data_IF_939332067598
#
_entry.id   IF_939332067598
#
_cell.length_a   1.000
_cell.length_b   1.000
_cell.length_c   1.000
_cell.angle_alpha   90.00
_cell.angle_beta   90.00
_cell.angle_gamma   90.00
#
_symmetry.space_group_name_H-M   'P 1'
#
loop_
_entity.id
_entity.type
_entity.pdbx_description
1 polymer ?
#
# COMPACT_ATOMS: atom_id res chain seq x y z
N UNK A 1 -19.12 -3.73 9.73
CA UNK A 1 -18.98 -4.92 9.72
C UNK A 1 -19.65 -5.82 8.44
N UNK A 2 -19.86 -5.25 7.44
CA UNK A 2 -19.84 -5.90 5.89
C UNK A 2 -19.08 -7.02 5.65
N UNK A 3 -17.46 -5.71 5.42
CA UNK A 3 -16.33 -6.83 4.81
C UNK A 3 -16.45 -7.91 5.67
N UNK A 4 -16.22 -8.11 6.90
CA UNK A 4 -15.28 -9.44 7.56
C UNK A 4 -16.72 -10.69 6.92
N UNK A 5 -17.99 -9.83 6.82
CA UNK A 5 -19.13 -11.11 6.41
C UNK A 5 -19.01 -11.38 4.67
N UNK A 6 -18.63 -10.22 4.24
CA UNK A 6 -17.80 -10.50 2.42
C UNK A 6 -16.91 -11.94 2.31
N UNK A 7 -16.10 -11.37 3.21
CA UNK A 7 -14.71 -12.41 3.27
C UNK A 7 -14.97 -13.44 3.34
N UNK A 8 -16.32 -13.22 4.44
CA UNK A 8 -16.11 -15.34 4.97
C UNK A 8 -16.70 -16.00 3.48
N UNK A 9 -17.82 -15.44 3.52
CA UNK A 9 -18.87 -15.58 2.20
C UNK A 9 -18.11 -15.84 0.78
N UNK A 10 -17.75 -14.86 0.40
CA UNK A 10 -16.68 -15.23 -0.84
C UNK A 10 -15.36 -15.40 -1.38
N UNK A 11 -14.84 -16.07 -0.06
CA UNK A 11 -13.32 -16.46 -0.04
C UNK A 11 -13.43 -17.76 0.91
N UNK A 12 -13.75 -17.49 2.35
CA UNK A 12 -13.48 -18.61 3.24
C UNK A 12 -13.71 -19.94 2.91
N UNK A 13 -14.89 -19.13 2.89
CA UNK A 13 -16.44 -20.28 2.32
C UNK A 13 -16.04 -20.82 1.71
N UNK A 14 -16.01 -20.56 -0.12
CA UNK A 14 -15.43 -20.80 -1.18
C UNK A 14 -14.64 -22.11 -1.17
N UNK A 15 -13.06 -21.37 -0.40
CA UNK A 15 -12.04 -22.08 -0.42
C UNK A 15 -12.63 -23.73 0.65
N UNK A 16 -13.40 -23.67 1.76
CA UNK A 16 -13.86 -24.66 2.49
C UNK A 16 -14.28 -25.94 1.13
N UNK A 17 -15.14 -25.03 0.50
CA UNK A 17 -15.99 -25.67 -0.48
C UNK A 17 -14.75 -26.20 -1.33
N UNK A 18 -14.21 -25.64 -2.12
CA UNK A 18 -12.90 -26.31 -2.63
C UNK A 18 -11.89 -27.00 -2.21
N UNK A 19 -12.46 -27.85 -1.23
CA UNK A 19 -11.61 -28.76 -0.30
C UNK A 19 -10.42 -28.68 0.53
N UNK A 20 -9.74 -27.12 0.61
CA UNK A 20 -8.79 -27.01 1.41
C UNK A 20 -9.30 -27.17 3.12
N UNK A 21 -8.06 -27.52 3.91
CA UNK A 21 -8.29 -27.67 4.81
C UNK A 21 -7.36 -27.26 6.24
N UNK A 22 -7.98 -27.63 7.29
CA UNK A 22 -6.73 -27.20 8.43
C UNK A 22 -5.57 -27.89 8.30
N UNK A 23 -4.38 -27.73 8.50
CA UNK A 23 -3.08 -28.54 8.52
C UNK A 23 -3.41 -29.21 10.23
N UNK A 24 -2.71 -30.38 9.81
CA UNK A 24 -3.00 -31.76 11.16
C UNK A 24 -2.66 -30.98 12.44
N UNK A 25 -1.76 -29.94 12.17
CA UNK A 25 -0.51 -29.34 13.34
C UNK A 25 -1.13 -28.65 14.35
N UNK A 26 -2.35 -27.97 13.59
CA UNK A 26 -2.64 -26.54 14.10
C UNK A 26 -3.74 -26.43 14.91
N UNK A 27 -4.76 -27.42 15.86
CA UNK A 27 -5.76 -27.04 16.80
C UNK A 27 -6.72 -26.29 15.67
N UNK A 28 -8.13 -26.02 16.28
CA UNK A 28 -9.33 -25.65 15.39
C UNK A 28 -9.44 -24.34 15.81
N UNK A 29 -9.12 -24.04 17.10
CA UNK A 29 -9.32 -22.74 17.83
C UNK A 29 -8.06 -21.68 17.27
N UNK A 30 -7.34 -22.28 16.60
CA UNK A 30 -6.21 -21.32 16.17
C UNK A 30 -6.07 -20.94 14.77
N UNK A 31 -6.80 -22.09 14.26
CA UNK A 31 -7.86 -21.98 12.93
C UNK A 31 -8.38 -20.98 12.96
N UNK A 32 -9.74 -21.39 13.54
CA UNK A 32 -10.76 -20.60 13.34
C UNK A 32 -10.26 -19.11 13.69
N UNK A 33 -9.20 -18.67 14.74
CA UNK A 33 -9.11 -17.56 15.11
C UNK A 33 -8.21 -17.04 13.74
N UNK A 34 -7.61 -17.68 13.15
CA UNK A 34 -6.57 -17.06 12.10
C UNK A 34 -7.64 -16.91 11.04
N UNK A 35 -8.79 -17.34 10.74
CA UNK A 35 -9.62 -17.54 9.56
C UNK A 35 -10.03 -16.09 10.04
N UNK A 36 -10.69 -15.61 11.16
CA UNK A 36 -11.19 -14.32 11.90
C UNK A 36 -10.20 -13.27 11.56
N UNK A 37 -8.88 -13.67 11.89
CA UNK A 37 -7.45 -12.40 11.99
C UNK A 37 -7.44 -12.21 10.41
N UNK A 38 -7.70 -12.91 9.63
CA UNK A 38 -7.56 -13.47 7.96
C UNK A 38 -8.78 -12.17 7.01
N UNK A 39 -9.98 -12.15 7.80
CA UNK A 39 -11.40 -12.03 7.54
C UNK A 39 -11.15 -10.21 7.87
N UNK A 40 -10.18 -9.86 8.94
CA UNK A 40 -10.56 -8.45 9.82
C UNK A 40 -9.53 -7.85 8.70
N UNK A 41 -8.51 -8.33 8.04
CA UNK A 41 -7.44 -8.00 7.06
C UNK A 41 -7.58 -7.71 5.92
N UNK A 42 -8.71 -8.76 5.27
CA UNK A 42 -9.29 -8.12 3.99
C UNK A 42 -10.02 -7.80 3.89
N UNK A 43 -11.06 -6.94 5.31
CA UNK A 43 -12.37 -6.33 4.74
C UNK A 43 -12.46 -5.45 4.34
N UNK A 44 -11.36 -4.53 3.43
CA UNK A 44 -11.37 -3.44 2.71
C UNK A 44 -11.67 -4.01 1.29
N UNK A 45 -11.63 -5.18 1.05
CA UNK A 45 -11.85 -5.46 -0.37
C UNK A 45 -13.11 -5.59 -0.81
N UNK A 46 -13.34 -5.45 -2.13
CA UNK A 46 -14.60 -5.58 -2.47
C UNK A 46 -15.41 -7.04 -2.96
N UNK A 47 -16.65 -7.24 -2.96
CA UNK A 47 -17.14 -8.91 -2.84
C UNK A 47 -16.38 -9.30 -4.35
N UNK A 48 -16.46 -9.06 -5.61
CA UNK A 48 -15.43 -8.98 -7.47
C UNK A 48 -14.42 -8.99 -6.36
N UNK A 49 -13.72 -8.60 -6.31
CA UNK A 49 -11.77 -8.62 -5.91
C UNK A 49 -11.65 -9.96 -4.89
N UNK A 50 -12.68 -10.31 -3.91
CA UNK A 50 -12.93 -11.29 -2.85
C UNK A 50 -13.17 -12.89 -3.65
N UNK A 51 -14.14 -12.40 -4.65
CA UNK A 51 -14.45 -13.58 -5.38
C UNK A 51 -13.21 -14.26 -6.26
N UNK A 52 -12.73 -13.05 -7.22
CA UNK A 52 -11.26 -13.53 -7.74
C UNK A 52 -10.31 -13.54 -6.94
N UNK A 53 -9.89 -13.38 -6.05
CA UNK A 53 -8.55 -13.48 -4.87
C UNK A 53 -9.01 -15.39 -4.60
N UNK A 54 -10.26 -15.75 -4.45
CA UNK A 54 -11.06 -17.50 -4.08
C UNK A 54 -10.05 -18.36 -5.50
N UNK A 55 -10.93 -18.06 -6.47
CA UNK A 55 -10.62 -18.30 -7.95
C UNK A 55 -9.25 -18.42 -8.26
N UNK A 56 -8.59 -17.26 -7.65
CA UNK A 56 -6.73 -17.53 -8.23
C UNK A 56 -6.20 -18.45 -7.15
N UNK A 57 -6.80 -18.60 -6.12
CA UNK A 57 -6.27 -19.65 -4.83
C UNK A 57 -6.18 -20.81 -5.38
N UNK A 58 -8.06 -21.32 -6.05
CA UNK A 58 -8.39 -22.78 -6.54
C UNK A 58 -7.57 -22.79 -7.21
N UNK A 59 -6.99 -22.07 -8.41
CA UNK A 59 -6.30 -22.79 -9.68
C UNK A 59 -4.96 -22.48 -9.13
N UNK A 60 -4.47 -21.49 -8.45
CA UNK A 60 -2.53 -21.64 -8.25
C UNK A 60 -2.29 -22.35 -6.89
N UNK A 61 -2.97 -23.24 -6.04
CA UNK A 61 -2.69 -23.65 -4.84
C UNK A 61 -2.84 -25.28 -4.91
N UNK A 62 -1.81 -25.62 -5.27
CA UNK A 62 -1.78 -27.81 -5.56
C UNK A 62 -1.72 -28.54 -4.24
N UNK A 63 -1.52 -27.74 -2.73
CA UNK A 63 -2.20 -28.47 -1.61
C UNK A 63 -3.18 -28.49 -1.24
N UNK A 64 -3.67 -29.56 -0.17
CA UNK A 64 -5.00 -29.59 0.51
C UNK A 64 -4.95 -28.86 1.75
N UNK A 65 -4.11 -28.58 2.41
CA UNK A 65 -3.56 -27.91 3.75
C UNK A 65 -4.02 -26.17 2.94
N UNK A 66 -4.65 -25.33 4.00
CA UNK A 66 -4.68 -23.90 4.02
C UNK A 66 -3.50 -22.92 4.06
N UNK A 67 -3.76 -22.02 2.65
CA UNK A 67 -2.64 -21.45 2.67
C UNK A 67 -2.05 -20.36 4.00
N UNK A 68 -0.99 -20.17 3.88
CA UNK A 68 -0.27 -19.08 4.84
C UNK A 68 -1.05 -17.85 5.09
N UNK A 69 -1.50 -17.20 6.12
CA UNK A 69 -1.70 -15.23 6.02
C UNK A 69 -0.91 -14.84 4.72
N UNK A 70 0.53 -14.86 4.64
CA UNK A 70 1.14 -14.38 4.03
C UNK A 70 1.02 -14.87 2.49
N UNK A 71 0.63 -15.58 2.17
CA UNK A 71 -0.10 -15.91 0.23
C UNK A 71 -1.18 -15.43 0.38
N UNK A 72 -2.25 -15.34 0.87
CA UNK A 72 -3.51 -14.61 1.11
C UNK A 72 -3.35 -12.84 0.76
N UNK A 73 -2.69 -12.84 1.82
CA UNK A 73 -2.15 -10.82 2.13
C UNK A 73 -1.37 -10.61 0.47
N UNK A 74 -0.73 -11.61 0.00
CA UNK A 74 0.04 -11.35 -0.96
C UNK A 74 -0.58 -11.12 -1.89
N UNK A 75 -1.77 -12.23 -2.57
CA UNK A 75 -2.33 -12.43 -3.56
C UNK A 75 -3.87 -11.22 -3.82
N UNK A 76 -4.25 -10.83 -2.27
CA UNK A 76 -4.79 -9.63 -2.01
C UNK A 76 -4.47 -8.37 -2.86
N UNK A 77 -3.29 -8.41 -2.64
CA UNK A 77 -2.55 -7.25 -2.85
C UNK A 77 -2.53 -6.89 -4.36
N UNK A 78 -2.02 -7.90 -5.77
CA UNK A 78 -2.12 -8.02 -6.60
C UNK A 78 -3.38 -7.71 -7.28
N UNK A 79 -4.62 -8.19 -7.00
CA UNK A 79 -6.01 -7.74 -7.07
C UNK A 79 -6.21 -5.99 -7.23
N UNK A 80 -6.51 -6.17 -5.75
CA UNK A 80 -6.76 -4.65 -4.89
C UNK A 80 -6.01 -4.48 -3.66
N UNK A 81 -5.48 -3.56 -4.34
CA UNK A 81 -4.31 -2.78 -3.27
C UNK A 81 -5.35 -2.13 -1.71
N UNK A 82 -4.80 -2.37 -1.04
CA UNK A 82 -5.37 -1.67 0.35
C UNK A 82 -5.26 -0.17 0.42
N UNK A 83 -5.77 0.25 1.25
CA UNK A 83 -5.63 1.66 1.28
C UNK A 83 -4.77 2.14 1.61
N UNK A 84 -4.14 3.70 1.42
CA UNK A 84 -3.20 4.25 1.64
C UNK A 84 -3.14 4.20 3.26
N UNK A 85 -4.36 4.86 3.61
CA UNK A 85 -4.32 4.68 5.21
C UNK A 85 -3.80 3.38 6.11
N UNK A 86 -4.12 2.39 5.81
CA UNK A 86 -3.60 0.84 5.75
C UNK A 86 -2.10 1.08 6.07
N UNK A 87 -1.37 1.42 5.14
CA UNK A 87 0.08 1.39 5.36
C UNK A 87 0.83 1.86 5.91
N UNK A 88 1.31 1.05 6.97
CA UNK A 88 2.14 1.10 8.04
C UNK A 88 3.81 1.39 7.19
N UNK A 89 3.65 1.29 6.73
CA UNK A 89 5.06 1.94 6.32
C UNK A 89 5.42 3.03 6.12
N UNK A 90 4.15 3.94 5.80
CA UNK A 90 3.88 5.24 5.55
C UNK A 90 3.64 6.08 6.61
N UNK A 91 2.47 5.43 7.70
CA UNK A 91 2.51 5.67 8.85
C UNK A 91 3.56 5.58 9.71
N UNK A 92 4.52 5.31 9.61
CA UNK A 92 5.49 5.23 10.44
C UNK A 92 7.25 5.57 9.70
N UNK A 93 7.37 5.63 8.91
CA UNK A 93 8.33 6.59 7.99
C UNK A 93 7.83 7.77 7.72
N UNK A 94 7.24 8.36 7.27
CA UNK A 94 6.93 9.72 6.98
C UNK A 94 6.64 10.14 8.10
N UNK A 95 6.33 9.92 9.31
CA UNK A 95 5.92 10.16 10.90
C UNK A 95 7.30 10.54 11.13
N UNK A 96 8.11 9.58 11.20
CA UNK A 96 9.20 9.59 11.80
C UNK A 96 10.30 10.82 11.62
N UNK A 97 11.75 10.80 12.32
CA UNK A 97 12.44 11.84 11.85
C UNK A 97 12.73 11.65 10.64
N UNK A 98 12.57 10.76 9.71
CA UNK A 98 13.14 10.32 8.48
C UNK A 98 12.03 11.53 7.98
N UNK A 99 11.29 11.52 8.22
CA UNK A 99 9.87 12.06 6.81
C UNK A 99 10.91 13.57 6.99
N UNK A 100 10.79 14.44 7.77
CA UNK A 100 11.59 16.26 7.51
C UNK A 100 13.10 15.84 7.22
N UNK A 101 13.51 14.85 7.46
CA UNK A 101 15.01 14.52 6.26
C UNK A 101 14.73 14.31 5.05
N UNK A 102 13.63 13.23 4.69
CA UNK A 102 13.52 13.59 3.63
C UNK A 102 12.75 14.72 2.49
N UNK A 103 11.67 15.59 3.26
CA UNK A 103 11.44 17.13 2.97
C UNK A 103 12.60 18.42 2.77
N UNK A 104 14.12 18.11 3.67
CA UNK A 104 15.39 18.26 3.22
C UNK A 104 16.04 17.95 2.15
N UNK A 105 15.90 16.97 1.85
CA UNK A 105 16.63 15.99 0.78
C UNK A 105 15.90 16.07 -1.00
N UNK A 106 15.01 16.32 -0.54
CA UNK A 106 13.96 16.81 -1.26
C UNK A 106 13.34 15.51 -2.18
N UNK A 107 13.41 14.27 -1.90
CA UNK A 107 12.80 12.95 -1.69
C UNK A 107 11.99 12.58 -1.44
N UNK A 108 11.15 13.63 -0.93
CA UNK A 108 9.87 12.75 -0.14
C UNK A 108 8.54 12.28 -1.34
N UNK A 109 8.60 12.73 -2.27
CA UNK A 109 7.83 12.15 -3.07
C UNK A 109 7.86 10.60 -3.60
N UNK A 110 8.95 10.75 -4.06
CA UNK A 110 9.64 9.23 -4.32
C UNK A 110 9.59 8.40 -3.35
N UNK A 111 10.09 8.44 -2.21
CA UNK A 111 10.18 7.57 -0.43
C UNK A 111 8.47 7.87 -0.59
N UNK A 112 7.61 8.99 -0.34
CA UNK A 112 6.15 8.23 -0.60
C UNK A 112 5.28 7.08 -1.43
N UNK A 113 5.89 7.47 -2.55
CA UNK A 113 5.69 6.32 -3.54
C UNK A 113 6.37 4.92 -3.69
N UNK A 114 7.68 5.34 -3.14
CA UNK A 114 8.21 4.04 -2.95
C UNK A 114 7.43 2.94 -1.64
N UNK A 115 7.10 3.78 -0.31
CA UNK A 115 7.34 3.23 0.61
C UNK A 115 4.69 2.91 0.25
N UNK A 116 4.22 3.56 -0.55
CA UNK A 116 3.06 2.91 -1.14
C UNK A 116 3.38 1.65 -1.77
N UNK A 117 4.28 1.49 -2.93
CA UNK A 117 4.25 1.14 -3.82
C UNK A 117 5.15 -0.98 -3.27
N UNK A 118 5.75 0.10 -2.21
CA UNK A 118 6.40 -1.61 -1.57
C UNK A 118 5.90 -1.83 -0.52
N UNK A 119 5.10 -1.24 0.19
CA UNK A 119 4.39 -1.56 1.86
C UNK A 119 6.06 -1.88 2.75
N UNK A 120 7.09 -1.22 2.41
CA UNK A 120 8.30 -1.12 3.56
C UNK A 120 9.39 0.14 3.32
N UNK A 121 10.12 1.10 4.26
CA UNK A 121 11.22 1.94 4.24
C UNK A 121 12.03 1.31 2.80
N UNK A 122 12.20 1.95 1.93
CA UNK A 122 13.96 1.99 0.91
C UNK A 122 15.07 1.11 2.28
N UNK A 123 15.93 0.38 1.31
CA UNK A 123 17.28 0.18 1.99
C UNK A 123 18.23 1.46 1.80
N UNK A 124 19.16 1.28 2.23
CA UNK A 124 20.54 2.32 2.07
C UNK A 124 20.32 2.11 0.47
N UNK A 125 21.09 0.91 -0.32
CA UNK A 125 20.71 0.36 -1.90
C UNK A 125 20.40 1.31 -2.63
N UNK A 126 18.85 1.72 -1.84
CA UNK A 126 17.34 1.61 -2.66
C UNK A 126 17.75 3.39 -2.67
N UNK A 127 18.01 4.04 -1.88
CA UNK A 127 18.07 5.22 -1.67
C UNK A 127 18.90 5.83 -2.96
N UNK A 128 19.76 5.53 -3.65
CA UNK A 128 20.64 6.01 -4.23
C UNK A 128 19.14 6.23 -5.62
N UNK A 129 18.55 5.34 -6.34
CA UNK A 129 17.86 5.36 -7.12
C UNK A 129 16.27 5.99 -6.58
N UNK A 130 16.06 6.00 -5.44
CA UNK A 130 14.96 7.07 -4.92
C UNK A 130 15.35 8.54 -5.38
N UNK A 131 16.61 8.64 -4.97
CA UNK A 131 17.66 10.18 -5.25
C UNK A 131 17.75 10.33 -6.51
N UNK A 132 17.69 9.66 -7.69
CA UNK A 132 18.13 9.85 -8.91
C UNK A 132 16.61 10.50 -9.68
N UNK A 133 15.74 9.73 -9.16
CA UNK A 133 14.31 9.61 -9.62
C UNK A 133 13.93 10.89 -9.02
N UNK A 134 14.13 11.43 -8.00
CA UNK A 134 13.63 12.74 -7.23
C UNK A 134 14.33 13.93 -8.04
N UNK A 135 15.68 13.80 -8.06
CA UNK A 135 16.33 15.00 -9.37
C UNK A 135 15.89 14.75 -11.15
N UNK A 136 15.06 13.96 -11.22
CA UNK A 136 14.14 13.51 -12.61
C UNK A 136 13.00 14.36 -12.80
N UNK A 137 11.97 14.18 -11.51
CA UNK A 137 10.98 14.35 -11.26
C UNK A 137 10.90 15.73 -11.21
N UNK A 138 11.63 16.48 -10.01
CA UNK A 138 11.79 17.76 -10.05
C UNK A 138 12.53 18.60 -10.96
N UNK A 139 13.63 18.15 -12.28
CA UNK A 139 13.57 18.70 -13.58
C UNK A 139 11.99 19.17 -14.50
N UNK A 140 11.48 17.43 -14.41
CA UNK A 140 10.00 17.44 -14.91
C UNK A 140 9.05 18.41 -14.61
N UNK A 141 9.00 18.74 -13.29
CA UNK A 141 8.40 19.86 -12.77
C UNK A 141 8.45 21.27 -13.54
N UNK A 142 9.97 21.38 -13.23
CA UNK A 142 10.08 22.43 -13.82
C UNK A 142 10.18 23.03 -15.21
N UNK A 143 10.21 21.59 -16.06
CA UNK A 143 9.89 21.38 -17.84
C UNK A 143 8.37 21.68 -18.15
N UNK A 144 7.71 21.23 -16.99
CA UNK A 144 6.05 21.41 -17.02
C UNK A 144 5.40 22.87 -16.73
N UNK A 145 6.23 23.45 -15.87
CA UNK A 145 5.92 24.87 -14.94
C UNK A 145 6.29 25.98 -16.78
N UNK A 146 7.79 25.44 -16.94
CA UNK A 146 7.86 26.56 -18.25
C UNK A 146 7.14 26.47 -19.31
N UNK A 147 6.75 25.38 -19.50
CA UNK A 147 5.53 24.69 -20.57
C UNK A 147 4.33 25.47 -20.60
N UNK A 148 3.84 25.63 -19.34
CA UNK A 148 2.71 25.97 -19.17
C UNK A 148 2.64 28.05 -19.05
N UNK A 149 4.29 28.66 -19.09
CA UNK A 149 4.08 30.11 -19.05
C UNK A 149 4.12 30.28 -21.16
N UNK A 150 4.56 29.52 -21.68
CA UNK A 150 4.23 29.55 -23.25
C UNK A 150 2.71 29.66 -23.08
N UNK A 151 2.39 30.31 -25.04
CA UNK A 151 1.41 30.71 -25.11
C UNK A 151 0.86 28.85 -25.51
N UNK A 152 1.27 28.01 -25.79
CA UNK A 152 1.43 26.55 -26.29
C UNK A 152 0.89 25.94 -25.11
N UNK A 153 0.83 26.26 -23.68
CA UNK A 153 1.11 25.09 -22.60
C UNK A 153 1.44 24.48 -22.83
N UNK A 154 1.58 23.24 -20.95
CA UNK A 154 2.08 22.15 -21.06
C UNK A 154 0.46 21.09 -21.94
N UNK A 155 1.46 20.16 -21.76
CA UNK A 155 0.41 19.20 -22.95
C UNK A 155 -0.69 18.41 -21.68
N UNK A 156 -1.79 17.97 -22.17
CA UNK A 156 -2.79 16.88 -21.06
C UNK A 156 -2.09 15.77 -20.19
N UNK A 157 -1.29 15.02 -20.80
CA UNK A 157 -0.45 14.44 -19.97
C UNK A 157 0.64 14.28 -19.04
N UNK A 158 0.93 16.17 -19.28
CA UNK A 158 1.98 16.36 -18.44
C UNK A 158 1.23 17.02 -17.07
N UNK A 159 0.67 18.04 -17.43
CA UNK A 159 -0.07 18.87 -16.61
C UNK A 159 -0.89 17.10 -15.38
N UNK A 160 -1.57 16.33 -16.70
CA UNK A 160 -1.91 15.10 -15.68
C UNK A 160 -0.82 14.32 -14.50
N UNK A 161 -0.18 14.13 -15.10
CA UNK A 161 1.61 14.00 -14.59
C UNK A 161 1.54 15.09 -12.89
N UNK A 162 2.11 16.32 -13.13
CA UNK A 162 1.84 17.26 -12.61
C UNK A 162 1.15 17.25 -11.30
N UNK A 163 -0.19 17.32 -11.85
CA UNK A 163 -1.48 17.45 -10.87
C UNK A 163 -1.12 16.36 -10.10
N UNK A 164 -1.28 15.03 -10.38
CA UNK A 164 -0.54 13.93 -9.13
C UNK A 164 0.56 13.59 -8.39
N UNK A 165 1.73 14.22 -9.61
CA UNK A 165 2.99 14.18 -8.18
C UNK A 165 2.47 15.73 -6.84
N UNK A 166 1.68 16.32 -7.60
CA UNK A 166 1.73 17.29 -6.60
C UNK A 166 0.69 17.06 -5.83
N UNK A 167 -0.15 15.77 -5.96
CA UNK A 167 -1.50 15.55 -4.80
C UNK A 167 -0.67 14.92 -3.80
N UNK A 168 0.22 13.60 -4.50
CA UNK A 168 1.28 12.51 -3.69
C UNK A 168 2.03 13.62 -2.61
N UNK A 169 2.16 14.81 -3.08
CA UNK A 169 3.62 15.67 -2.54
C UNK A 169 2.52 16.23 -1.10
N UNK A 170 1.29 16.45 -1.44
CA UNK A 170 0.60 17.03 -0.51
C UNK A 170 0.09 15.95 0.33
N UNK A 171 -0.73 14.91 0.16
CA UNK A 171 -0.44 13.77 1.00
C UNK A 171 0.66 13.05 1.64
N UNK A 172 2.35 13.27 1.27
CA UNK A 172 3.28 13.00 1.45
C UNK A 172 3.46 14.35 2.92
N UNK A 173 3.35 15.49 3.01
CA UNK A 173 3.64 16.67 3.44
C UNK A 173 2.82 16.50 4.95
N UNK A 174 1.28 15.95 4.58
CA UNK A 174 0.21 15.82 5.74
C UNK A 174 1.04 15.06 6.61
N UNK A 175 1.46 13.75 6.30
CA UNK A 175 2.51 12.75 7.09
C UNK A 175 3.36 13.40 8.15
N UNK A 176 3.99 13.79 7.16
CA UNK A 176 5.20 14.78 7.93
C UNK A 176 4.98 15.99 9.20
N UNK A 177 3.83 16.46 9.30
CA UNK A 177 3.50 17.63 9.55
C UNK A 177 2.21 16.63 10.60
N UNK A 178 2.10 15.86 10.38
CA UNK A 178 1.38 14.66 11.48
C UNK A 178 2.63 14.57 12.70
N UNK A 179 3.97 13.83 12.29
CA UNK A 179 4.92 13.72 12.25
C UNK A 179 5.47 15.20 13.61
N UNK A 180 5.24 15.46 12.84
CA UNK A 180 6.05 17.03 14.08
C UNK A 180 5.25 17.39 14.81
N UNK A 181 3.91 17.22 14.82
CA UNK A 181 3.28 17.86 15.75
C UNK A 181 2.85 17.13 16.80
N UNK A 182 3.15 15.45 16.57
CA UNK A 182 2.93 14.61 17.95
C UNK A 182 4.76 14.43 18.28
N UNK A 183 5.43 15.43 17.74
CA UNK A 183 6.90 15.12 18.64
C UNK A 183 7.10 16.67 18.95
N UNK A 184 5.92 17.16 18.79
CA UNK A 184 6.24 19.16 19.67
C UNK A 184 5.41 18.45 21.04
N UNK A 185 4.38 17.90 20.93
CA UNK A 185 3.23 17.56 22.12
C UNK A 185 4.23 16.53 23.17
N UNK A 186 5.13 15.49 22.35
CA UNK A 186 5.56 14.37 23.23
C UNK A 186 7.05 15.36 24.08
N UNK A 187 6.90 16.60 23.64
CA UNK A 187 8.34 17.53 24.45
C UNK A 187 7.51 18.74 25.23
N UNK A 188 6.17 18.84 25.29
CA UNK A 188 5.72 19.89 26.43
C UNK A 188 5.18 19.61 27.55
#
# INVERSE_FOLDING_TARGET
MEGKKAVRLYLIERLEAAGLVRTSKQSKEAFDAGKAALAARLAYMTADGLQLLADTIIESWTGRDWPTEKFFIQAARNIEPPPVTDNRALATYLVSAEGPKAVLRGDLVEIYRFCRDKRRPPHSWEMQAVAEDARANARQLVIVAEMEATEAGARPDQRQWRDRYLLDRAEAMALVEQGNAKRAGDRA
#
